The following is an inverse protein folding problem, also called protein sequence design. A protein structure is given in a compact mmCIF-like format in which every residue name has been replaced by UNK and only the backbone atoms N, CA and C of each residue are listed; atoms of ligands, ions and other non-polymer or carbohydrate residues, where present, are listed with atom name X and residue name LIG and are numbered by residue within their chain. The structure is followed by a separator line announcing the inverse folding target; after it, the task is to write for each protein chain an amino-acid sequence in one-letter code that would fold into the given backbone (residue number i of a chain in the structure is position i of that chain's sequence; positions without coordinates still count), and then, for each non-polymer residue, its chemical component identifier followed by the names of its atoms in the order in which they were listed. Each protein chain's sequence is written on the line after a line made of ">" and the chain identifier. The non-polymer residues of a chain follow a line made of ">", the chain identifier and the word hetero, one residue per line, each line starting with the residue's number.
data_IF_917340574879
#
_entry.id   IF_917340574879
#
_cell.length_a   1.000
_cell.length_b   1.000
_cell.length_c   1.000
_cell.angle_alpha   90.00
_cell.angle_beta   90.00
_cell.angle_gamma   90.00
#
_symmetry.space_group_name_H-M   'P 1'
#
loop_
_entity.id
_entity.type
_entity.pdbx_description
1 polymer ?
#
# COMPACT_ATOMS: atom_id res chain seq x y z
N UNK A 1 -20.80 10.69 -10.75
CA UNK A 1 -20.16 10.52 -12.48
C UNK A 1 -19.72 8.92 -12.20
N UNK A 2 -19.20 9.22 -13.61
CA UNK A 2 -18.63 7.12 -14.09
C UNK A 2 -18.32 8.47 -15.09
N UNK A 3 -16.69 7.87 -15.33
CA UNK A 3 -15.47 7.83 -16.56
C UNK A 3 -14.62 6.87 -16.68
N UNK A 4 -14.62 6.06 -18.25
CA UNK A 4 -13.78 5.29 -18.17
C UNK A 4 -12.20 6.19 -18.69
N UNK A 5 -11.17 5.51 -18.33
CA UNK A 5 -9.73 5.96 -18.91
C UNK A 5 -8.86 4.55 -19.28
N UNK A 6 -8.95 4.74 -20.87
CA UNK A 6 -8.50 3.80 -21.87
C UNK A 6 -6.90 4.44 -21.87
N UNK A 7 -6.22 3.55 -21.55
CA UNK A 7 -4.07 4.00 -21.73
C UNK A 7 -3.91 4.63 -20.39
N UNK A 8 -3.83 3.42 -19.60
CA UNK A 8 -2.89 4.02 -18.24
C UNK A 8 -1.37 3.22 -19.02
N UNK A 9 -0.74 4.54 -19.65
CA UNK A 9 0.69 4.25 -20.17
C UNK A 9 1.83 4.14 -18.52
N UNK A 10 2.05 2.98 -18.64
CA UNK A 10 3.38 2.95 -17.74
C UNK A 10 4.83 2.00 -18.67
N UNK A 11 5.86 2.28 -18.19
CA UNK A 11 7.11 2.08 -18.79
C UNK A 11 7.46 0.99 -17.88
N UNK A 12 7.46 0.18 -19.34
CA UNK A 12 7.69 -1.46 -19.40
C UNK A 12 9.45 -1.69 -19.56
N UNK A 13 10.15 -2.55 -19.31
CA UNK A 13 11.46 -2.82 -19.64
C UNK A 13 11.03 -3.54 -21.12
N UNK A 14 12.27 -2.97 -21.89
CA UNK A 14 12.24 -4.15 -23.18
C UNK A 14 13.86 -4.46 -23.17
N UNK A 15 14.05 -5.66 -24.10
CA UNK A 15 15.64 -6.30 -23.70
C UNK A 15 16.66 -5.40 -24.34
N UNK A 16 17.60 -5.31 -23.92
CA UNK A 16 18.61 -4.56 -24.27
C UNK A 16 19.49 -4.97 -25.47
N UNK A 17 19.07 -5.66 -25.81
CA UNK A 17 19.42 -6.22 -27.54
C UNK A 17 18.85 -4.83 -28.67
N UNK A 18 17.90 -4.06 -28.03
CA UNK A 18 16.79 -2.98 -29.01
C UNK A 18 18.14 -1.71 -28.76
N UNK A 19 18.88 -1.49 -27.82
CA UNK A 19 19.64 -0.04 -27.58
C UNK A 19 19.12 1.10 -26.83
N UNK A 20 17.34 0.24 -26.23
CA UNK A 20 17.20 1.32 -25.34
C UNK A 20 16.74 0.40 -24.64
N UNK A 21 16.26 1.10 -23.02
CA UNK A 21 16.19 -0.23 -21.82
C UNK A 21 14.67 -0.32 -21.75
N UNK A 22 13.70 0.37 -21.85
CA UNK A 22 12.49 0.86 -21.52
C UNK A 22 11.37 1.69 -23.08
N UNK A 23 10.21 1.27 -22.90
CA UNK A 23 9.36 1.21 -23.75
C UNK A 23 8.13 1.80 -22.74
N UNK A 24 7.59 2.92 -23.22
CA UNK A 24 5.46 3.51 -22.67
C UNK A 24 4.63 2.40 -23.36
N UNK A 25 4.25 1.45 -22.41
CA UNK A 25 3.00 0.55 -23.22
C UNK A 25 1.84 1.19 -22.16
N UNK A 26 0.70 1.33 -23.35
CA UNK A 26 -0.65 0.89 -22.05
C UNK A 26 -0.51 -0.19 -21.64
N UNK A 27 -1.19 -0.47 -20.26
CA UNK A 27 -0.69 -1.92 -19.47
C UNK A 27 -2.22 -1.92 -18.59
N UNK A 28 -3.30 -0.86 -19.73
CA UNK A 28 -4.39 -1.59 -19.13
C UNK A 28 -5.78 0.07 -18.99
N UNK A 29 -6.77 -0.90 -18.66
CA UNK A 29 -8.08 0.00 -18.81
C UNK A 29 -8.45 0.62 -17.07
N UNK A 30 -8.75 1.74 -17.07
CA UNK A 30 -9.55 2.09 -15.43
C UNK A 30 -10.31 2.54 -15.78
N UNK A 31 -11.26 2.47 -14.86
CA UNK A 31 -12.72 3.54 -14.52
C UNK A 31 -12.83 3.93 -13.35
N UNK A 32 -13.27 5.45 -13.59
CA UNK A 32 -13.53 6.30 -12.15
C UNK A 32 -14.89 6.77 -11.47
N UNK A 33 -15.14 6.29 -10.48
CA UNK A 33 -16.56 6.73 -10.48
C UNK A 33 -16.54 7.33 -8.86
N UNK A 34 -17.67 8.63 -8.94
CA UNK A 34 -17.27 9.73 -7.82
C UNK A 34 -19.15 10.07 -7.24
N UNK A 35 -19.21 10.47 -6.41
CA UNK A 35 -20.18 11.43 -6.21
C UNK A 35 -19.81 12.83 -5.58
N UNK A 36 -20.45 14.01 -6.07
CA UNK A 36 -19.47 15.54 -5.61
C UNK A 36 -21.23 15.92 -4.86
N UNK A 37 -21.25 16.44 -3.72
CA UNK A 37 -21.59 17.45 -3.31
C UNK A 37 -21.15 18.75 -2.84
N UNK A 38 -22.39 19.73 -3.26
CA UNK A 38 -21.95 21.05 -3.00
C UNK A 38 -23.13 21.75 -2.46
N UNK A 39 -22.72 22.44 -0.83
CA UNK A 39 -24.08 23.01 -0.59
C UNK A 39 -23.16 24.91 -0.38
N UNK A 40 -24.22 25.32 -0.57
CA UNK A 40 -23.80 27.25 -0.45
C UNK A 40 -25.22 28.27 0.33
N UNK A 41 -24.68 28.55 1.36
CA UNK A 41 -25.71 28.74 2.13
C UNK A 41 -25.71 30.19 2.36
N UNK A 42 -26.69 31.29 2.84
CA UNK A 42 -26.38 32.68 3.19
C UNK A 42 -26.81 32.86 4.83
N UNK A 43 -25.92 32.30 5.59
CA UNK A 43 -26.29 32.03 6.79
C UNK A 43 -27.08 32.92 7.95
N UNK A 44 -26.07 34.45 7.96
CA UNK A 44 -26.80 35.83 8.12
C UNK A 44 -27.13 36.88 6.97
N UNK A 45 -27.65 37.76 6.83
CA UNK A 45 -27.97 38.67 5.74
C UNK A 45 -28.32 39.80 6.53
N UNK A 46 -27.60 40.46 7.84
CA UNK A 46 -28.13 42.02 8.06
C UNK A 46 -27.92 43.16 8.10
N UNK A 47 -27.90 44.20 7.04
CA UNK A 47 -27.27 45.60 7.07
C UNK A 47 -25.97 45.78 6.60
N UNK A 48 -25.37 46.05 7.10
CA UNK A 48 -23.90 46.30 7.01
C UNK A 48 -22.80 44.38 6.93
N UNK A 49 -23.63 43.77 7.64
CA UNK A 49 -23.05 42.60 7.90
C UNK A 49 -23.86 41.27 7.04
N UNK A 50 -22.67 40.92 6.59
CA UNK A 50 -23.14 39.49 6.27
C UNK A 50 -22.34 37.96 6.14
N UNK A 51 -22.93 36.94 6.58
CA UNK A 51 -22.21 35.86 6.70
C UNK A 51 -22.45 34.88 5.90
N UNK A 52 -21.62 33.80 5.20
CA UNK A 52 -21.95 32.93 4.11
C UNK A 52 -21.24 31.59 4.49
N UNK A 53 -21.91 30.31 3.91
CA UNK A 53 -20.68 29.11 4.06
C UNK A 53 -20.38 28.70 2.49
N UNK A 54 -19.76 27.87 2.34
CA UNK A 54 -19.59 26.86 1.34
C UNK A 54 -19.26 25.71 1.47
N UNK A 55 -19.51 24.69 1.71
CA UNK A 55 -18.61 23.35 1.62
C UNK A 55 -19.32 22.74 0.16
N UNK A 56 -18.06 21.90 0.23
CA UNK A 56 -17.92 21.03 -0.74
C UNK A 56 -17.31 19.32 -0.20
N UNK A 57 -17.63 18.61 -1.03
CA UNK A 57 -17.29 16.95 -0.47
C UNK A 57 -17.54 15.94 -1.55
N UNK A 58 -16.64 15.57 -1.50
CA UNK A 58 -16.65 14.02 -2.71
C UNK A 58 -16.20 12.93 -2.43
N UNK A 59 -16.85 12.20 -3.05
CA UNK A 59 -15.88 10.74 -2.81
C UNK A 59 -15.66 10.31 -4.34
N UNK A 60 -14.62 9.70 -4.60
CA UNK A 60 -13.97 9.19 -5.07
C UNK A 60 -13.33 7.67 -5.67
N UNK A 61 -13.66 6.90 -6.54
CA UNK A 61 -13.15 5.43 -6.52
C UNK A 61 -12.46 4.97 -8.17
N UNK A 62 -11.25 4.93 -7.98
CA UNK A 62 -10.55 4.50 -9.21
C UNK A 62 -10.29 3.07 -9.09
N UNK A 63 -10.56 2.27 -10.32
CA UNK A 63 -10.71 1.15 -10.23
C UNK A 63 -9.76 0.64 -11.65
N UNK A 64 -9.31 -1.00 -11.72
CA UNK A 64 -8.57 -1.56 -11.92
C UNK A 64 -9.95 -1.98 -13.27
N UNK A 65 -9.48 -1.90 -14.30
CA UNK A 65 -10.54 -2.68 -15.44
C UNK A 65 -10.00 -3.92 -15.91
N UNK A 66 -8.99 -3.73 -16.60
CA UNK A 66 -8.26 -4.50 -17.54
C UNK A 66 -6.50 -3.93 -17.72
N UNK A 67 -5.72 -5.12 -17.09
CA UNK A 67 -4.48 -5.28 -17.56
C UNK A 67 -3.64 -5.61 -19.30
N UNK A 68 -2.24 -5.53 -19.29
CA UNK A 68 -1.92 -6.35 -20.56
C UNK A 68 -2.10 -8.04 -20.71
N UNK A 69 -3.12 -8.47 -20.32
CA UNK A 69 -3.53 -9.47 -20.77
C UNK A 69 -2.81 -10.73 -19.19
N UNK A 70 -2.78 -9.76 -18.44
CA UNK A 70 -2.50 -10.17 -16.83
C UNK A 70 -3.47 -9.93 -15.92
N UNK A 71 -3.72 -10.54 -14.63
CA UNK A 71 -4.57 -10.62 -13.59
C UNK A 71 -4.08 -9.63 -12.28
N UNK A 72 -2.43 -9.66 -12.87
CA UNK A 72 -1.47 -8.57 -11.49
C UNK A 72 -0.78 -7.86 -11.81
N UNK A 73 -0.07 -6.78 -11.48
CA UNK A 73 1.50 -6.73 -11.72
C UNK A 73 1.64 -6.07 -10.70
N UNK A 74 3.24 -5.90 -10.22
CA UNK A 74 3.92 -5.33 -9.21
C UNK A 74 4.36 -3.80 -9.43
N UNK A 75 4.24 -3.10 -8.66
CA UNK A 75 5.47 -2.03 -9.41
C UNK A 75 6.09 -1.47 -7.31
N UNK A 76 7.18 -0.75 -7.91
CA UNK A 76 8.65 -0.52 -7.46
C UNK A 76 8.88 0.86 -7.41
N UNK A 77 8.25 1.59 -6.10
CA UNK A 77 8.29 3.19 -6.13
C UNK A 77 9.94 3.56 -6.04
N UNK A 78 10.74 2.54 -5.47
CA UNK A 78 12.37 3.19 -5.21
C UNK A 78 12.29 4.05 -3.89
N UNK A 79 11.46 4.34 -3.31
CA UNK A 79 11.20 5.63 -2.36
C UNK A 79 12.51 5.61 -1.23
N UNK A 80 13.06 4.07 -0.93
CA UNK A 80 13.76 3.99 -0.37
C UNK A 80 15.22 3.52 -0.81
N UNK A 81 15.57 3.95 -2.12
CA UNK A 81 16.77 3.76 -3.22
C UNK A 81 16.82 2.30 -3.37
N UNK A 82 18.24 1.69 -2.77
CA UNK A 82 18.67 0.81 -2.72
C UNK A 82 17.77 -0.37 -1.89
N UNK A 83 17.88 0.02 -0.75
CA UNK A 83 17.28 -0.64 0.32
C UNK A 83 16.04 -1.13 -0.08
N UNK A 84 15.05 -1.18 -0.85
CA UNK A 84 13.80 -1.34 -1.74
C UNK A 84 13.95 -1.29 -3.15
N UNK A 85 15.01 -1.40 -3.53
CA UNK A 85 15.34 -1.84 -4.81
C UNK A 85 14.78 -2.87 -5.42
N UNK A 86 14.53 -4.08 -4.58
CA UNK A 86 13.96 -5.34 -5.14
C UNK A 86 12.82 -5.93 -4.53
N UNK A 87 11.89 -4.64 -3.51
CA UNK A 87 10.79 -4.71 -3.46
C UNK A 87 9.53 -4.12 -3.46
N UNK A 88 9.13 -4.97 -4.50
CA UNK A 88 7.12 -4.15 -4.62
C UNK A 88 6.84 -3.22 -3.15
N UNK A 89 6.04 -2.39 -4.05
CA UNK A 89 5.19 -1.79 -2.73
C UNK A 89 4.22 -1.07 -3.14
N UNK A 90 3.77 -1.20 -4.67
CA UNK A 90 2.27 -0.93 -5.14
C UNK A 90 1.80 -2.03 -6.59
N UNK A 91 0.55 -2.30 -6.18
CA UNK A 91 0.01 -3.91 -6.46
C UNK A 91 -1.05 -3.32 -7.44
N UNK A 92 -0.85 -3.72 -8.75
CA UNK A 92 -2.53 -3.94 -9.73
C UNK A 92 -2.92 -4.93 -9.41
N UNK A 93 -4.27 -4.92 -9.85
CA UNK A 93 -5.32 -6.21 -9.65
C UNK A 93 -6.42 -5.63 -9.97
N UNK A 94 -6.63 -6.51 -11.49
CA UNK A 94 -7.90 -6.44 -12.50
C UNK A 94 -9.38 -6.47 -10.97
N UNK A 95 -10.11 -5.38 -11.48
CA UNK A 95 -11.25 -5.27 -10.22
C UNK A 95 -10.67 -4.65 -9.17
N UNK A 96 -9.76 -4.60 -8.88
CA UNK A 96 -8.73 -4.28 -7.52
C UNK A 96 -8.86 -2.39 -7.60
N UNK A 97 -8.25 -1.89 -6.69
CA UNK A 97 -8.48 -0.54 -6.88
C UNK A 97 -7.03 0.13 -7.31
N UNK A 98 -6.93 1.04 -8.23
CA UNK A 98 -5.93 1.65 -8.51
C UNK A 98 -5.08 2.65 -7.29
N UNK A 99 -3.97 2.58 -7.19
CA UNK A 99 -3.09 3.02 -6.10
C UNK A 99 -2.89 2.07 -5.06
N UNK A 100 -3.22 1.19 -4.63
CA UNK A 100 -3.43 0.10 -3.55
C UNK A 100 -1.69 -0.13 -2.96
N UNK A 101 -1.28 0.22 -1.86
CA UNK A 101 0.29 -0.06 -1.67
C UNK A 101 -0.08 -1.27 -0.70
N UNK A 102 1.25 -2.53 -1.49
CA UNK A 102 1.73 -3.80 -0.61
C UNK A 102 2.37 -3.56 -0.09
N UNK A 103 2.21 -4.43 1.14
CA UNK A 103 3.22 -4.76 1.83
C UNK A 103 3.18 -5.62 3.28
N UNK A 104 3.75 -5.27 4.47
CA UNK A 104 3.41 -6.23 5.79
C UNK A 104 2.27 -5.59 6.37
N UNK A 105 1.62 -6.20 7.33
CA UNK A 105 0.78 -6.21 8.51
C UNK A 105 1.43 -5.69 9.70
N UNK A 106 1.72 -4.49 10.22
CA UNK A 106 2.51 -4.40 11.80
C UNK A 106 1.29 -5.34 12.54
N UNK A 107 2.17 -5.94 13.39
CA UNK A 107 1.32 -6.39 15.17
C UNK A 107 2.09 -5.64 15.45
N UNK A 108 2.51 -4.54 15.95
CA UNK A 108 2.99 -3.66 16.94
C UNK A 108 4.41 -4.05 16.72
N UNK A 109 4.32 -4.39 18.11
CA UNK A 109 6.24 -4.61 18.85
C UNK A 109 6.18 -6.26 19.67
N UNK A 110 7.61 -6.46 19.45
CA UNK A 110 7.45 -8.03 20.53
C UNK A 110 7.81 -7.07 21.93
N UNK A 111 6.87 -7.80 22.52
CA UNK A 111 7.56 -7.22 23.84
C UNK A 111 7.69 -8.56 24.58
N UNK A 112 8.29 -8.16 25.91
CA UNK A 112 9.02 -9.53 27.05
C UNK A 112 8.18 -10.94 26.70
N UNK A 113 7.17 -10.54 26.95
CA UNK A 113 5.82 -11.50 26.84
C UNK A 113 5.99 -12.65 25.71
N UNK A 114 6.59 -12.38 24.61
CA UNK A 114 6.52 -12.68 23.54
C UNK A 114 8.08 -13.94 23.61
N UNK A 115 8.61 -13.81 24.31
CA UNK A 115 9.79 -15.10 24.82
C UNK A 115 9.98 -15.50 26.12
N UNK A 116 10.16 -17.44 25.72
CA UNK A 116 10.12 -18.24 27.15
C UNK A 116 11.90 -17.82 27.51
N UNK A 117 12.53 -17.15 27.11
CA UNK A 117 13.96 -17.22 27.42
C UNK A 117 15.36 -16.51 26.82
N UNK A 118 16.36 -16.17 27.57
CA UNK A 118 17.10 -15.31 26.93
C UNK A 118 18.72 -16.64 27.05
N UNK A 119 19.25 -17.09 26.10
CA UNK A 119 20.07 -17.42 26.02
C UNK A 119 21.61 -16.41 25.84
N UNK A 120 22.67 -16.91 27.40
CA UNK A 120 23.49 -15.85 27.68
C UNK A 120 24.73 -16.22 26.97
N UNK A 121 24.94 -17.05 26.15
CA UNK A 121 25.68 -18.02 25.27
C UNK A 121 25.89 -17.51 23.87
N UNK A 122 24.62 -17.33 23.08
CA UNK A 122 24.54 -17.13 22.09
C UNK A 122 23.76 -15.21 21.75
N UNK A 123 23.37 -14.99 23.19
CA UNK A 123 23.30 -13.56 23.04
C UNK A 123 21.58 -13.18 22.61
N UNK A 124 21.00 -14.28 22.67
CA UNK A 124 19.93 -14.28 21.98
C UNK A 124 18.40 -14.71 22.68
N UNK A 125 17.09 -13.95 22.18
CA UNK A 125 16.21 -14.68 22.87
C UNK A 125 15.39 -15.64 21.67
N UNK A 126 14.93 -16.41 22.66
CA UNK A 126 13.81 -17.44 22.31
C UNK A 126 12.48 -16.96 22.04
N UNK A 127 11.71 -16.84 20.98
CA UNK A 127 10.67 -17.11 20.95
C UNK A 127 9.61 -18.04 21.32
N UNK A 128 8.70 -17.81 22.06
CA UNK A 128 7.04 -18.75 22.46
C UNK A 128 6.79 -19.06 21.19
N UNK A 129 6.36 -20.66 21.52
CA UNK A 129 5.25 -20.83 20.47
C UNK A 129 4.22 -20.29 19.91
N UNK A 130 3.71 -20.66 19.18
CA UNK A 130 3.08 -19.38 17.98
C UNK A 130 3.12 -17.77 17.82
N UNK A 131 4.46 -17.69 18.01
CA UNK A 131 4.88 -16.46 18.08
C UNK A 131 5.28 -16.59 16.70
N UNK A 132 4.95 -15.48 15.60
CA UNK A 132 6.01 -15.35 14.60
C UNK A 132 7.27 -15.00 14.19
N UNK A 133 7.90 -15.51 13.74
CA UNK A 133 9.39 -14.78 13.50
C UNK A 133 9.55 -13.93 12.27
N UNK A 134 9.72 -12.74 12.91
CA UNK A 134 9.80 -11.81 11.90
C UNK A 134 11.61 -11.48 11.51
N UNK A 135 12.46 -11.95 11.71
CA UNK A 135 13.76 -11.93 11.80
C UNK A 135 14.40 -11.68 10.32
N UNK A 136 14.02 -12.30 9.18
CA UNK A 136 14.85 -12.04 7.89
C UNK A 136 14.06 -11.36 7.27
N UNK A 137 12.76 -10.92 7.83
CA UNK A 137 11.92 -9.28 6.92
C UNK A 137 12.44 -8.20 7.39
N UNK A 138 12.48 -8.06 8.65
CA UNK A 138 13.21 -6.76 9.30
C UNK A 138 14.29 -6.21 9.63
N UNK A 139 15.13 -7.16 8.44
CA UNK A 139 16.71 -7.34 8.79
C UNK A 139 17.35 -7.30 9.55
N UNK A 140 16.92 -8.38 10.57
CA UNK A 140 17.82 -8.12 11.86
C UNK A 140 17.64 -10.03 12.64
N UNK A 141 18.81 -10.49 12.78
CA UNK A 141 18.96 -11.93 12.38
C UNK A 141 18.67 -11.85 13.93
N UNK A 142 18.13 -11.20 15.02
CA UNK A 142 18.04 -11.76 16.70
C UNK A 142 17.29 -10.70 17.17
N UNK A 143 16.20 -11.08 16.61
CA UNK A 143 14.40 -10.46 17.32
C UNK A 143 14.34 -10.47 19.08
N UNK A 144 14.38 -9.24 19.73
CA UNK A 144 14.47 -9.00 21.06
C UNK A 144 13.11 -7.63 21.34
N UNK A 145 13.04 -7.62 22.39
CA UNK A 145 12.22 -6.73 23.12
C UNK A 145 12.19 -5.25 22.41
N UNK A 146 10.74 -4.78 21.46
CA UNK A 146 11.04 -3.44 21.22
C UNK A 146 10.86 -3.66 19.60
N UNK A 147 11.79 -4.94 19.13
CA UNK A 147 11.47 -5.00 17.41
C UNK A 147 10.25 -4.81 16.77
N UNK A 148 9.85 -4.32 15.76
CA UNK A 148 8.43 -4.35 14.75
C UNK A 148 8.10 -5.83 14.78
N UNK A 149 6.93 -6.22 15.33
CA UNK A 149 6.35 -7.46 15.12
C UNK A 149 5.40 -7.12 14.06
N UNK A 150 5.28 -8.15 12.65
CA UNK A 150 4.61 -8.34 11.62
C UNK A 150 3.80 -10.10 12.04
N UNK A 151 2.64 -9.20 11.01
CA UNK A 151 1.31 -10.22 11.16
C UNK A 151 1.55 -11.43 10.17
N UNK A 152 1.64 -12.53 10.79
CA UNK A 152 1.36 -13.74 9.98
C UNK A 152 -0.20 -14.15 9.32
N UNK A 153 -0.05 -13.76 8.10
CA UNK A 153 -0.92 -14.45 7.41
C UNK A 153 -1.48 -15.70 6.92
N UNK A 154 -0.65 -16.61 6.76
CA UNK A 154 -0.47 -17.98 6.68
C UNK A 154 -0.81 -19.08 7.47
N UNK A 155 -0.28 -18.62 8.82
CA UNK A 155 -0.14 -19.75 9.85
C UNK A 155 0.96 -20.11 10.29
N UNK A 156 2.32 -19.78 9.06
CA UNK A 156 3.24 -20.98 9.25
C UNK A 156 4.73 -20.39 10.51
N UNK A 157 4.14 -19.19 11.12
CA UNK A 157 4.98 -18.88 12.20
C UNK A 157 6.50 -18.45 11.64
N UNK A 158 6.61 -17.79 10.29
CA UNK A 158 7.32 -17.36 9.79
C UNK A 158 7.20 -16.13 9.01
N UNK A 159 7.19 -15.19 9.04
CA UNK A 159 7.10 -14.03 8.23
C UNK A 159 8.20 -13.89 6.87
N UNK A 160 7.40 -13.91 5.73
CA UNK A 160 7.49 -13.90 5.00
C UNK A 160 7.14 -13.30 3.40
N UNK A 161 7.46 -13.70 2.47
CA UNK A 161 6.74 -13.02 1.21
C UNK A 161 5.13 -13.20 0.63
N UNK A 162 4.76 -14.26 1.58
CA UNK A 162 2.98 -15.01 1.36
C UNK A 162 2.52 -14.08 2.93
N UNK A 163 3.21 -13.10 3.67
CA UNK A 163 2.53 -12.09 4.50
C UNK A 163 2.42 -10.82 4.45
N UNK A 164 1.98 -10.43 2.98
CA UNK A 164 1.71 -9.28 1.79
C UNK A 164 0.61 -9.22 1.48
N UNK A 165 -0.22 -8.34 1.74
CA UNK A 165 -1.22 -7.89 1.20
C UNK A 165 -1.39 -6.62 1.18
N UNK A 166 -2.41 -5.73 0.51
CA UNK A 166 -3.03 -4.62 0.55
C UNK A 166 -3.21 -4.15 1.68
N UNK A 167 -2.38 -3.18 2.10
CA UNK A 167 -1.55 -2.23 3.48
C UNK A 167 -3.02 -0.93 3.67
N UNK A 168 -2.92 -0.49 2.14
CA UNK A 168 -3.44 0.92 2.45
C UNK A 168 -3.43 1.38 0.31
N UNK A 169 -4.23 2.74 0.05
CA UNK A 169 -4.40 2.83 -0.92
C UNK A 169 -3.59 4.52 -0.84
N UNK A 170 -3.32 4.90 -2.17
CA UNK A 170 -2.58 6.44 -2.47
C UNK A 170 -4.26 7.51 -2.30
N UNK A 171 -4.91 7.13 -3.04
CA UNK A 171 -6.03 7.74 -3.46
C UNK A 171 -7.23 7.89 -1.79
N UNK A 172 -7.69 9.03 -1.64
CA UNK A 172 -8.46 9.78 -0.23
C UNK A 172 -9.76 8.72 -0.67
N UNK A 173 -10.36 8.87 0.79
CA UNK A 173 -11.60 8.17 1.03
C UNK A 173 -12.55 9.02 0.22
N UNK A 174 -11.98 10.21 0.67
CA UNK A 174 -13.42 11.54 0.32
C UNK A 174 -12.45 12.86 0.63
N UNK A 175 -12.59 13.49 -0.22
CA UNK A 175 -12.33 15.13 -0.11
C UNK A 175 -13.42 16.47 -0.29
N UNK A 176 -12.76 17.27 0.47
CA UNK A 176 -13.98 18.88 0.66
C UNK A 176 -13.22 19.55 1.37
#
# INVERSE_FOLDING_TARGET
>A
YRNTTEDLLLRSAIPSNTGFSTQWNNIGTTSNQGVEMGLSAVLVDHGDFSLSANLNFGVNTAKVEALDGTDSRFFQSNWASTDLRDRDDYYLEVGGKLGDIYGYVSDGYYSTNDFSSYDEATGRYQLKDGVPNASATVGNTNIRPGFMKLKDLNGDGVINSEDRTVIGNALPKHQG
#
